data_IF_930918540914
#
_entry.id   IF_930918540914
#
_cell.length_a   1.000
_cell.length_b   1.000
_cell.length_c   1.000
_cell.angle_alpha   90.00
_cell.angle_beta   90.00
_cell.angle_gamma   90.00
#
_symmetry.space_group_name_H-M   'P 1'
#
loop_
_entity.id
_entity.type
_entity.pdbx_description
1 polymer ?
#
# COMPACT_ATOMS: atom_id res chain seq x y z
N UNK A 1 -10.79 9.52 1.93
CA UNK A 1 -10.24 9.10 3.30
C UNK A 1 -8.60 8.44 3.42
N UNK A 2 -8.82 7.26 2.31
CA UNK A 2 -7.17 6.72 2.64
C UNK A 2 -6.49 7.88 1.47
N UNK A 3 -6.65 7.92 0.58
CA UNK A 3 -5.86 8.59 -0.30
C UNK A 3 -5.64 10.19 0.96
N UNK A 4 -5.88 10.50 1.56
CA UNK A 4 -5.16 11.86 2.66
C UNK A 4 -4.44 11.07 3.72
N UNK A 5 -4.66 10.01 3.72
CA UNK A 5 -3.95 9.17 4.29
C UNK A 5 -2.55 9.11 3.64
N UNK A 6 -2.21 8.56 2.47
CA UNK A 6 -1.29 8.65 1.76
C UNK A 6 -0.45 9.63 1.64
N UNK A 7 -1.38 11.11 1.05
CA UNK A 7 -0.72 11.96 1.41
C UNK A 7 -0.19 13.06 2.00
N UNK A 8 -0.93 12.48 3.58
CA UNK A 8 0.31 12.91 4.66
C UNK A 8 1.37 12.17 4.97
N UNK A 9 1.12 10.92 4.34
CA UNK A 9 2.42 10.40 4.57
C UNK A 9 3.73 11.03 3.68
N UNK A 10 3.10 11.09 2.51
CA UNK A 10 4.11 11.68 1.56
C UNK A 10 4.77 13.10 2.04
N UNK A 11 3.63 14.04 2.58
CA UNK A 11 4.57 15.13 3.15
C UNK A 11 4.89 14.65 4.39
N UNK A 12 4.90 14.16 5.02
CA UNK A 12 5.92 13.85 6.43
C UNK A 12 7.13 13.98 5.90
N UNK A 13 7.43 12.68 5.34
CA UNK A 13 8.37 11.87 4.63
C UNK A 13 9.31 12.90 3.33
N UNK A 14 8.55 13.94 2.74
CA UNK A 14 9.18 14.68 1.56
C UNK A 14 9.31 13.68 0.39
N UNK A 15 8.59 12.49 0.68
CA UNK A 15 8.33 12.33 -1.03
C UNK A 15 7.28 12.78 -2.03
N UNK A 16 7.64 12.53 -3.21
CA UNK A 16 6.23 12.57 -4.58
C UNK A 16 5.05 12.32 -4.05
N UNK A 17 3.61 13.08 -3.84
CA UNK A 17 2.35 12.56 -4.22
C UNK A 17 1.89 12.62 -4.84
N UNK A 18 1.65 11.37 -5.66
CA UNK A 18 0.73 11.26 -7.53
C UNK A 18 -0.28 10.57 -7.14
N UNK A 19 -1.65 11.53 -7.80
CA UNK A 19 -3.14 11.33 -7.58
C UNK A 19 -2.92 10.49 -8.98
N UNK A 20 -2.79 9.53 -9.81
CA UNK A 20 -2.97 9.36 -11.04
C UNK A 20 -4.48 8.89 -11.60
N UNK A 21 -4.64 9.78 -12.47
CA UNK A 21 -6.17 9.11 -13.33
C UNK A 21 -5.91 9.06 -14.68
N UNK A 22 -6.10 7.61 -14.38
CA UNK A 22 -5.71 7.27 -16.16
C UNK A 22 -6.75 7.08 -16.47
N UNK A 23 -7.17 7.80 -17.83
CA UNK A 23 -8.37 7.23 -18.88
C UNK A 23 -8.87 6.38 -18.75
N UNK A 24 -10.20 6.22 -18.83
CA UNK A 24 -11.02 4.75 -18.70
C UNK A 24 -10.53 3.95 -20.01
N UNK A 25 -9.66 3.12 -19.42
CA UNK A 25 -9.32 1.60 -20.18
C UNK A 25 -10.61 0.70 -20.46
N UNK A 26 -10.95 1.52 -21.80
CA UNK A 26 -11.75 0.95 -22.66
C UNK A 26 -11.11 -0.80 -22.66
N UNK A 27 -12.59 -1.45 -22.54
CA UNK A 27 -12.58 -2.95 -22.39
C UNK A 27 -11.68 -3.88 -21.26
N UNK A 28 -11.33 -3.11 -20.00
CA UNK A 28 -11.48 -3.87 -18.95
C UNK A 28 -11.67 -2.99 -17.67
N UNK A 29 -11.77 -3.66 -16.45
CA UNK A 29 -11.82 -3.22 -15.05
C UNK A 29 -11.34 -2.30 -14.74
N UNK A 30 -11.76 -1.02 -13.59
CA UNK A 30 -11.09 0.23 -13.40
C UNK A 30 -9.83 -0.34 -12.71
N UNK A 31 -9.57 -0.88 -12.11
CA UNK A 31 -8.64 -1.82 -10.73
C UNK A 31 -7.22 -1.67 -11.86
N UNK A 32 -7.62 -2.47 -13.22
CA UNK A 32 -6.27 -2.22 -14.45
C UNK A 32 -5.91 -0.86 -14.68
N UNK A 33 -6.07 -0.15 -13.86
CA UNK A 33 -5.42 1.55 -14.05
C UNK A 33 -4.13 1.59 -13.42
N UNK A 34 -3.94 1.09 -12.29
CA UNK A 34 -2.82 0.71 -11.25
C UNK A 34 -1.58 0.26 -12.49
N UNK A 35 -1.98 -0.78 -13.28
CA UNK A 35 -0.60 -1.59 -13.87
C UNK A 35 -0.30 -0.20 -15.13
N UNK A 36 -0.98 -0.04 -16.53
CA UNK A 36 -0.09 0.87 -16.92
C UNK A 36 0.40 2.53 -16.25
N UNK A 37 -0.14 2.71 -15.33
CA UNK A 37 0.16 3.74 -14.32
C UNK A 37 1.61 3.40 -13.77
N UNK A 38 1.86 2.60 -12.82
CA UNK A 38 3.09 2.86 -12.56
C UNK A 38 3.99 2.00 -13.75
N UNK A 39 3.62 1.47 -14.75
CA UNK A 39 4.71 0.99 -16.00
C UNK A 39 5.10 2.77 -16.29
N UNK A 40 4.26 3.77 -16.70
CA UNK A 40 4.96 4.94 -17.19
C UNK A 40 5.70 5.51 -15.89
N UNK A 41 5.01 5.41 -14.82
CA UNK A 41 6.20 6.35 -13.82
C UNK A 41 7.34 5.81 -12.80
N UNK A 42 7.50 4.49 -13.71
CA UNK A 42 8.78 3.61 -13.31
C UNK A 42 10.15 4.45 -14.22
N UNK A 43 9.78 5.50 -15.29
CA UNK A 43 10.69 5.98 -16.23
C UNK A 43 11.48 7.66 -15.24
N UNK A 44 10.67 7.83 -14.32
CA UNK A 44 11.01 9.25 -13.09
C UNK A 44 11.27 9.07 -11.84
N UNK A 45 11.04 7.31 -11.45
CA UNK A 45 11.12 7.14 -9.68
C UNK A 45 12.08 5.68 -9.73
N UNK A 46 12.69 5.80 -8.82
CA UNK A 46 13.77 4.54 -8.09
C UNK A 46 12.64 3.94 -7.78
N UNK A 47 12.07 4.71 -6.77
CA UNK A 47 10.93 3.54 -6.01
C UNK A 47 9.36 4.02 -6.51
N UNK A 48 8.34 3.52 -6.54
CA UNK A 48 7.23 3.29 -6.89
C UNK A 48 6.25 2.36 -5.78
N UNK A 49 5.83 3.18 -4.88
CA UNK A 49 4.70 2.45 -3.87
C UNK A 49 3.33 3.33 -4.17
N UNK A 50 2.68 2.07 -4.71
CA UNK A 50 1.46 2.00 -4.87
C UNK A 50 0.33 1.55 -3.53
N UNK A 51 -1.08 2.72 -3.33
CA UNK A 51 -2.15 2.14 -2.34
C UNK A 51 -3.02 2.27 -2.84
N UNK A 52 -3.96 1.45 -3.22
CA UNK A 52 -5.60 1.31 -3.11
C UNK A 52 -5.89 2.52 -2.48
N UNK A 53 -7.36 3.17 -2.86
CA UNK A 53 -8.08 4.10 -2.13
C UNK A 53 -8.28 3.74 -0.59
N UNK A 54 -8.32 1.90 -0.59
CA UNK A 54 -8.85 2.02 1.06
C UNK A 54 -8.14 1.00 2.01
N UNK A 55 -6.45 1.35 1.69
CA UNK A 55 -5.62 0.70 2.49
C UNK A 55 -5.39 2.34 3.45
N UNK A 56 -4.34 2.06 4.36
CA UNK A 56 -4.09 3.31 5.76
C UNK A 56 -2.86 2.28 5.97
N UNK A 57 -1.57 3.58 5.89
CA UNK A 57 -0.43 3.47 6.59
C UNK A 57 -0.63 4.20 7.86
N UNK A 58 -0.95 2.96 8.82
CA UNK A 58 -1.33 3.59 9.92
C UNK A 58 -0.16 3.92 11.39
N UNK A 59 1.15 3.99 10.97
CA UNK A 59 2.76 4.95 11.81
C UNK A 59 2.98 5.79 10.98
N UNK A 60 2.44 6.82 10.86
CA UNK A 60 2.82 8.11 9.65
C UNK A 60 4.12 8.08 9.81
N UNK A 61 4.61 8.09 11.10
CA UNK A 61 6.26 8.20 11.31
C UNK A 61 7.09 7.76 10.91
N UNK A 62 7.12 6.21 10.71
CA UNK A 62 8.00 5.30 9.99
C UNK A 62 7.87 5.52 8.87
N UNK A 63 9.20 5.96 8.26
CA UNK A 63 9.59 6.50 6.83
C UNK A 63 9.40 5.15 6.26
N UNK A 64 9.16 4.90 4.71
CA UNK A 64 9.32 3.93 3.67
C UNK A 64 10.64 3.50 3.86
N UNK A 65 11.65 4.31 3.61
CA UNK A 65 13.09 3.34 4.03
C UNK A 65 13.65 2.48 4.90
N UNK A 66 12.74 2.88 5.93
CA UNK A 66 12.48 1.75 7.16
C UNK A 66 12.15 0.18 6.68
N UNK A 67 10.70 0.22 5.81
CA UNK A 67 10.05 -0.50 5.31
C UNK A 67 10.81 -1.59 4.34
N UNK A 68 11.18 -0.83 3.68
CA UNK A 68 12.11 -1.45 2.33
C UNK A 68 13.87 -2.38 3.14
N UNK A 69 13.85 -1.65 4.13
CA UNK A 69 14.89 -2.22 4.63
C UNK A 69 14.20 -3.76 5.33
N UNK A 70 13.39 -3.25 6.42
CA UNK A 70 12.95 -4.35 7.62
C UNK A 70 12.15 -5.35 6.23
N UNK A 71 11.79 -5.42 5.41
CA UNK A 71 11.35 -6.46 4.78
C UNK A 71 12.52 -7.34 3.48
N UNK A 72 13.61 -6.31 3.78
CA UNK A 72 15.08 -6.92 2.54
C UNK A 72 14.45 -6.59 1.51
N UNK A 73 14.13 -5.46 0.91
CA UNK A 73 14.08 -5.01 -0.54
C UNK A 73 15.15 -4.81 -0.92
N UNK A 74 15.86 -5.55 -2.05
CA UNK A 74 17.32 -5.71 -2.28
C UNK A 74 16.84 -5.25 -3.74
N UNK A 75 17.99 -4.28 -4.58
CA UNK A 75 18.22 -4.04 -6.13
C UNK A 75 17.94 -5.04 -6.96
N UNK A 76 17.67 -6.07 -6.94
CA UNK A 76 17.46 -6.79 -7.77
C UNK A 76 15.86 -7.20 -7.64
N UNK A 77 15.03 -6.91 -6.16
CA UNK A 77 13.58 -6.86 -6.20
C UNK A 77 12.57 -5.63 -7.18
N UNK A 78 11.71 -6.74 -8.05
CA UNK A 78 11.30 -5.40 -9.07
C UNK A 78 10.02 -5.20 -8.68
N UNK A 79 9.37 -6.38 -7.83
CA UNK A 79 7.82 -5.94 -7.24
C UNK A 79 7.66 -6.60 -5.54
N UNK A 80 7.85 -5.66 -4.68
CA UNK A 80 6.82 -6.31 -3.44
C UNK A 80 5.33 -6.11 -3.75
N UNK A 81 4.95 -7.60 -3.29
CA UNK A 81 3.20 -7.49 -3.11
C UNK A 81 3.30 -8.26 -1.96
N UNK A 82 2.07 -8.13 -1.10
CA UNK A 82 1.84 -8.59 -0.06
C UNK A 82 0.80 -9.89 -0.31
N UNK A 83 1.04 -11.20 0.59
CA UNK A 83 -0.01 -12.40 0.21
C UNK A 83 -1.50 -12.34 0.55
N UNK A 84 -2.26 -12.64 0.17
CA UNK A 84 -3.93 -12.56 -0.07
C UNK A 84 -3.48 -13.57 1.74
N UNK A 85 -5.33 -13.94 2.52
CA UNK A 85 -5.23 -14.40 3.35
C UNK A 85 -5.48 -15.79 2.68
N UNK A 86 -5.06 -16.82 3.52
CA UNK A 86 -5.05 -17.98 3.06
C UNK A 86 -6.45 -19.01 3.36
N UNK A 87 -7.10 -18.81 1.97
CA UNK A 87 -8.05 -18.96 1.71
C UNK A 87 -8.69 -20.02 -0.03
N UNK A 88 -9.12 -21.23 -0.41
CA UNK A 88 -8.74 -21.77 -1.43
C UNK A 88 -9.75 -20.93 -2.38
N UNK A 89 -10.21 -19.13 -2.44
CA UNK A 89 -10.93 -18.68 -3.35
C UNK A 89 -9.76 -17.55 -3.85
N UNK A 90 -8.49 -17.92 -2.91
CA UNK A 90 -7.53 -17.16 -2.77
C UNK A 90 -6.40 -17.09 -3.64
N UNK A 91 -6.33 -18.73 -4.07
CA UNK A 91 -6.04 -19.46 -4.97
C UNK A 91 -5.25 -19.30 -6.51
N UNK A 92 -4.41 -19.00 -7.18
CA UNK A 92 -4.37 -19.18 -8.58
C UNK A 92 -4.88 -20.83 -8.80
N UNK A 93 -4.50 -20.86 -10.47
CA UNK A 93 -4.89 -21.81 -11.01
C UNK A 93 -4.33 -23.22 -10.95
N UNK A 94 -2.95 -23.03 -9.91
CA UNK A 94 -2.03 -23.99 -9.94
C UNK A 94 -2.08 -23.82 -8.14
N UNK A 95 -2.70 -23.73 -7.32
CA UNK A 95 -3.04 -23.36 -6.08
C UNK A 95 -1.97 -23.21 -5.01
N UNK A 96 -1.43 -22.11 -5.59
CA UNK A 96 -1.00 -20.99 -4.87
C UNK A 96 -1.17 -19.79 -4.60
N UNK A 97 -1.72 -19.19 -3.69
CA UNK A 97 -2.50 -18.72 -2.46
C UNK A 97 -1.58 -17.06 -3.58
N UNK A 98 -2.73 -16.28 -3.70
CA UNK A 98 -3.00 -14.85 -4.94
C UNK A 98 -1.74 -14.00 -4.24
N UNK A 99 -1.14 -13.26 -4.62
CA UNK A 99 -0.72 -11.91 -3.85
C UNK A 99 -1.47 -10.62 -4.24
N UNK A 100 -2.05 -9.79 -3.22
CA UNK A 100 -2.63 -8.68 -3.11
C UNK A 100 -2.16 -7.97 -3.55
N UNK A 101 -2.92 -7.02 -4.72
CA UNK A 101 -2.31 -5.97 -5.98
C UNK A 101 -2.78 -4.65 -4.82
N UNK A 102 -3.28 -4.26 -4.07
CA UNK A 102 -3.66 -3.21 -3.38
C UNK A 102 -2.75 -2.23 -2.22
N UNK A 103 -1.95 -3.17 -2.22
CA UNK A 103 -0.31 -2.37 -1.74
C UNK A 103 0.90 -2.84 -2.84
N UNK A 104 1.56 -2.00 -3.33
CA UNK A 104 3.01 -2.85 -4.32
C UNK A 104 3.95 -1.86 -4.06
N UNK A 105 4.98 -2.35 -3.57
CA UNK A 105 6.68 -1.78 -4.30
C UNK A 105 7.11 -2.08 -5.10
N UNK A 106 6.89 -1.08 -6.26
CA UNK A 106 8.07 -1.38 -7.66
C UNK A 106 9.77 -0.81 -7.36
N UNK A 107 10.15 -1.37 -8.08
CA UNK A 107 11.39 -0.56 -7.95
C UNK A 107 12.14 -0.71 -9.38
N UNK A 108 12.64 0.80 -9.60
CA UNK A 108 13.04 0.72 -11.22
C UNK A 108 14.56 -0.05 -11.52
N UNK A 109 13.85 -0.83 -12.95
CA UNK A 109 14.83 -1.78 -13.46
C UNK A 109 14.30 -1.78 -14.90
N UNK A 110 14.78 -1.93 -16.36
CA UNK A 110 14.40 -2.77 -17.08
C UNK A 110 13.95 -3.90 -17.28
N UNK A 111 14.02 -4.70 -16.43
CA UNK A 111 13.03 -6.23 -15.96
C UNK A 111 12.34 -5.54 -15.43
N UNK A 112 11.74 -4.86 -14.26
CA UNK A 112 10.43 -4.26 -13.58
C UNK A 112 9.98 -3.59 -15.02
N UNK A 113 10.12 -3.09 -16.20
CA UNK A 113 9.47 -2.63 -17.06
C UNK A 113 8.78 -3.47 -17.77
N UNK A 114 9.40 -4.70 -18.09
CA UNK A 114 8.84 -5.52 -18.92
C UNK A 114 8.19 -6.41 -17.74
N UNK A 115 8.36 -6.43 -17.07
CA UNK A 115 6.98 -6.90 -15.94
C UNK A 115 5.80 -6.64 -16.02
N UNK A 116 5.53 -4.74 -15.80
CA UNK A 116 4.67 -4.00 -15.84
C UNK A 116 3.93 -4.36 -17.49
N UNK A 117 4.87 -4.28 -18.10
CA UNK A 117 4.71 -4.23 -19.47
C UNK A 117 3.77 -5.53 -20.24
N UNK A 118 4.34 -7.23 -19.51
CA UNK A 118 3.96 -7.98 -19.46
C UNK A 118 2.44 -8.39 -19.18
N UNK A 119 2.31 -7.39 -17.67
CA UNK A 119 0.94 -7.50 -16.94
C UNK A 119 0.08 -6.67 -18.20
N UNK A 120 0.19 -5.38 -18.28
CA UNK A 120 -0.56 -4.80 -19.17
C UNK A 120 -1.19 -5.23 -20.44
N UNK A 121 -0.24 -5.57 -21.50
CA UNK A 121 -0.39 -6.28 -22.42
C UNK A 121 -1.48 -8.01 -22.13
N UNK A 122 -1.59 -8.32 -21.33
CA UNK A 122 -2.15 -9.92 -20.70
C UNK A 122 -2.93 -10.32 -21.66
N UNK A 123 -4.02 -8.95 -21.53
CA UNK A 123 -5.21 -8.94 -21.60
C UNK A 123 -5.06 -9.20 -23.36
N UNK A 124 -4.02 -9.03 -24.27
CA UNK A 124 -4.05 -9.59 -25.79
C UNK A 124 -3.63 -10.94 -25.69
N UNK A 125 -3.48 -11.78 -24.83
CA UNK A 125 -3.61 -13.12 -24.94
C UNK A 125 -2.01 -13.53 -26.12
N UNK A 126 -1.28 -12.33 -26.43
CA UNK A 126 -0.09 -12.40 -27.16
C UNK A 126 1.17 -13.41 -26.43
N UNK A 127 0.77 -12.89 -25.13
CA UNK A 127 1.73 -13.78 -24.53
C UNK A 127 1.39 -14.56 -23.65
N UNK A 128 0.58 -14.53 -23.31
CA UNK A 128 -0.40 -15.28 -22.27
C UNK A 128 -1.98 -15.93 -22.19
N UNK A 129 -2.03 -17.06 -23.14
CA UNK A 129 -3.27 -17.00 -24.30
C UNK A 129 -4.20 -17.72 -22.33
N UNK A 130 -5.37 -17.22 -23.06
CA UNK A 130 -6.62 -16.93 -21.51
C UNK A 130 -6.46 -16.23 -20.77
N UNK A 131 -5.39 -15.36 -20.75
CA UNK A 131 -5.60 -14.01 -19.82
C UNK A 131 -6.46 -13.10 -20.05
N UNK A 132 -7.45 -12.84 -21.18
CA UNK A 132 -8.22 -11.83 -21.06
C UNK A 132 -9.58 -12.45 -20.47
N UNK A 133 -9.85 -13.04 -19.83
CA UNK A 133 -10.73 -13.35 -18.62
C UNK A 133 -10.54 -12.67 -17.35
N UNK A 134 -9.51 -12.39 -16.88
CA UNK A 134 -8.89 -11.13 -16.08
C UNK A 134 -9.47 -9.83 -16.23
N UNK A 135 -9.34 -9.27 -17.94
CA UNK A 135 -10.11 -8.19 -17.92
C UNK A 135 -11.39 -7.64 -17.21
N UNK A 136 -12.24 -8.43 -16.58
CA UNK A 136 -13.66 -8.41 -16.10
C UNK A 136 -13.54 -9.28 -14.66
N UNK A 137 -13.39 -10.37 -14.49
CA UNK A 137 -13.66 -11.92 -13.80
C UNK A 137 -12.85 -11.33 -12.21
N UNK A 138 -13.38 -11.09 -11.54
CA UNK A 138 -12.84 -11.23 -9.99
C UNK A 138 -11.25 -12.35 -10.22
N UNK A 139 -10.08 -11.92 -9.52
CA UNK A 139 -9.84 -10.75 -9.10
C UNK A 139 -8.98 -9.63 -9.72
N UNK A 140 -9.47 -9.65 -11.15
CA UNK A 140 -8.85 -9.16 -12.13
C UNK A 140 -7.63 -8.70 -12.52
N UNK A 141 -6.84 -8.20 -12.57
CA UNK A 141 -5.29 -7.40 -12.68
C UNK A 141 -4.75 -8.31 -11.54
N UNK A 142 -5.18 -8.61 -10.64
CA UNK A 142 -4.34 -9.41 -9.76
C UNK A 142 -4.69 -11.33 -9.70
N UNK A 143 -5.45 -11.33 -10.67
CA UNK A 143 -5.46 -12.85 -10.81
C UNK A 143 -4.79 -13.10 -12.14
N UNK A 144 -4.41 -11.82 -12.95
CA UNK A 144 -3.50 -12.24 -14.01
C UNK A 144 -2.41 -12.31 -13.29
N UNK A 145 -1.78 -11.18 -12.44
CA UNK A 145 -0.90 -11.15 -11.90
C UNK A 145 -0.07 -12.56 -11.62
N UNK A 146 -0.98 -12.92 -10.56
CA UNK A 146 -1.02 -14.80 -9.76
C UNK A 146 -0.82 -15.70 -10.51
N UNK A 147 -1.65 -15.85 -12.10
CA UNK A 147 -1.88 -16.84 -12.92
C UNK A 147 -0.72 -17.06 -13.67
N UNK A 148 -0.31 -15.77 -14.68
CA UNK A 148 0.50 -15.85 -15.53
C UNK A 148 2.11 -15.35 -15.13
N UNK A 149 1.99 -13.92 -14.98
CA UNK A 149 3.17 -13.03 -14.97
C UNK A 149 4.06 -13.25 -14.00
N UNK A 150 3.78 -13.60 -12.58
CA UNK A 150 4.64 -14.12 -11.49
C UNK A 150 5.08 -15.34 -11.97
N UNK A 151 5.14 -16.01 -12.69
CA UNK A 151 5.47 -17.38 -13.28
C UNK A 151 6.47 -17.01 -14.62
N UNK A 152 6.74 -15.74 -15.23
CA UNK A 152 7.90 -15.77 -15.89
C UNK A 152 8.66 -14.86 -14.76
N UNK A 153 8.65 -14.03 -14.13
CA UNK A 153 9.24 -13.57 -13.38
C UNK A 153 9.96 -14.10 -11.87
N UNK A 154 10.47 -15.54 -11.97
CA UNK A 154 10.93 -16.06 -10.78
C UNK A 154 11.65 -16.23 -10.68
N UNK A 155 12.43 -15.22 -10.39
CA UNK A 155 14.01 -15.17 -10.28
C UNK A 155 13.97 -15.12 -8.95
N UNK A 156 14.95 -15.87 -7.89
CA UNK A 156 14.70 -15.48 -6.19
C UNK A 156 14.38 -14.35 -5.75
N UNK A 157 15.12 -13.46 -6.39
CA UNK A 157 14.65 -12.08 -5.82
C UNK A 157 13.49 -11.18 -6.50
N UNK A 158 13.00 -11.58 -7.69
CA UNK A 158 12.20 -10.90 -8.37
C UNK A 158 11.16 -10.44 -7.96
N UNK A 159 10.19 -11.42 -6.97
CA UNK A 159 8.58 -10.88 -6.92
C UNK A 159 9.37 -11.26 -4.90
N UNK A 160 9.30 -9.97 -4.30
CA UNK A 160 9.28 -10.33 -2.49
C UNK A 160 7.56 -10.41 -2.33
N UNK A 161 7.62 -11.54 -1.74
CA UNK A 161 6.17 -11.69 -0.84
C UNK A 161 6.02 -11.27 0.70
N UNK A 162 5.49 -10.14 0.37
CA UNK A 162 5.08 -9.76 2.00
C UNK A 162 4.26 -10.30 3.05
N UNK A 163 4.80 -10.56 4.29
CA UNK A 163 3.39 -11.27 5.05
C UNK A 163 2.07 -10.79 5.20
N UNK A 164 1.34 -11.21 4.94
CA UNK A 164 -0.26 -10.26 5.03
C UNK A 164 -0.17 -10.08 6.34
N UNK A 165 -0.28 -10.17 7.32
CA UNK A 165 0.05 -9.95 8.63
C UNK A 165 0.13 -8.75 8.96
N UNK A 166 1.35 -8.13 8.31
CA UNK A 166 2.00 -7.07 8.07
C UNK A 166 1.40 -6.10 7.10
N UNK A 167 1.39 -6.72 5.82
CA UNK A 167 1.00 -5.91 4.58
C UNK A 167 -0.55 -5.50 3.90
N UNK A 168 -0.66 -6.59 4.64
CA UNK A 168 -2.87 -6.90 4.21
C UNK A 168 -3.40 -7.14 5.17
N UNK A 169 -5.10 -6.61 4.78
CA UNK A 169 -5.92 -6.90 5.76
C UNK A 169 -5.95 -5.51 6.64
N UNK A 170 -6.82 -5.94 7.84
CA UNK A 170 -7.01 -4.44 8.36
C UNK A 170 -7.35 -5.64 10.30
N UNK A 171 -7.70 -5.03 11.44
CA UNK A 171 -7.35 -5.74 12.53
C UNK A 171 -8.89 -6.27 12.80
N UNK A 172 -9.98 -6.01 11.75
CA UNK A 172 -11.13 -6.54 11.67
C UNK A 172 -11.63 -7.39 10.83
N UNK A 173 -10.57 -8.26 9.96
CA UNK A 173 -9.94 -8.97 9.63
C UNK A 173 -8.91 -10.07 10.19
N UNK A 174 -8.86 -9.85 11.40
CA UNK A 174 -7.48 -10.32 12.10
C UNK A 174 -7.76 -11.91 12.16
N UNK A 175 -8.88 -12.14 12.09
CA UNK A 175 -9.79 -14.05 12.01
C UNK A 175 -8.97 -14.96 11.26
N UNK A 176 -8.61 -13.71 9.99
CA UNK A 176 -7.94 -14.79 8.14
C UNK A 176 -6.36 -14.41 8.37
N UNK A 177 -5.73 -14.15 9.95
CA UNK A 177 -4.39 -14.03 10.09
C UNK A 177 -3.67 -12.58 9.42
N UNK A 178 -4.49 -12.40 8.26
CA UNK A 178 -3.89 -10.80 7.43
C UNK A 178 -4.79 -9.67 8.38
N UNK A 179 -3.82 -8.80 9.59
CA UNK A 179 -4.48 -7.86 10.20
C UNK A 179 -4.10 -6.39 9.85
N UNK A 180 -2.98 -6.46 8.62
CA UNK A 180 -2.36 -5.05 8.24
C UNK A 180 -1.21 -4.54 9.15
N UNK A 181 -0.70 -4.94 9.99
CA UNK A 181 0.33 -4.42 11.29
C UNK A 181 0.64 -3.31 10.56
N UNK A 182 1.44 -3.50 9.62
CA UNK A 182 2.45 -2.13 8.65
C UNK A 182 1.57 -1.23 8.11
N UNK A 183 0.76 -1.94 6.97
CA UNK A 183 0.05 -1.51 6.22
C UNK A 183 -1.58 -2.05 6.29
N UNK A 184 -2.63 -1.34 6.14
CA UNK A 184 -3.79 -2.17 6.28
C UNK A 184 -4.24 -1.77 5.25
N UNK A 185 -5.38 -2.91 4.90
CA UNK A 185 -5.99 -2.91 3.21
C UNK A 185 -7.16 -3.17 4.13
N UNK A 186 -8.56 -2.47 3.54
CA UNK A 186 -9.74 -2.68 4.13
C UNK A 186 -10.63 -2.96 3.05
N UNK A 187 -10.10 -4.41 2.30
CA UNK A 187 -10.81 -4.83 1.48
C UNK A 187 -12.14 -5.78 2.22
N UNK A 188 -12.04 -6.16 3.48
CA UNK A 188 -12.65 -6.01 4.57
C UNK A 188 -13.38 -5.13 5.32
N UNK A 189 -14.59 -4.19 5.54
CA UNK A 189 -14.45 -2.95 6.15
C UNK A 189 -14.03 -1.58 5.43
N UNK A 190 -14.63 -1.52 4.31
CA UNK A 190 -14.19 -0.13 4.29
C UNK A 190 -14.34 0.89 4.37
N UNK A 191 -16.11 0.79 4.84
CA UNK A 191 -16.38 1.76 5.91
C UNK A 191 -15.61 2.11 6.73
N UNK A 192 -14.87 1.86 7.19
CA UNK A 192 -13.62 2.09 8.36
C UNK A 192 -12.32 2.65 8.25
N UNK A 193 -12.11 2.58 6.74
CA UNK A 193 -10.94 3.62 6.25
C UNK A 193 -10.96 4.85 6.92
N UNK A 194 -12.42 5.82 7.08
CA UNK A 194 -12.41 7.19 7.48
C UNK A 194 -12.12 7.38 8.89
N UNK A 195 -12.46 5.95 9.79
CA UNK A 195 -11.90 5.75 10.95
C UNK A 195 -10.10 5.48 11.36
N UNK A 196 -9.87 4.38 10.70
CA UNK A 196 -8.42 4.53 10.52
C UNK A 196 -7.34 5.29 10.38
N UNK A 197 -7.86 6.09 9.27
CA UNK A 197 -7.38 7.34 8.59
C UNK A 197 -6.75 8.62 9.97
N UNK A 198 -8.24 8.87 10.64
CA UNK A 198 -7.94 9.71 12.06
C UNK A 198 -7.54 8.92 12.92
N UNK A 199 -7.54 7.80 13.49
CA UNK A 199 -6.63 6.91 14.71
C UNK A 199 -5.18 6.95 14.10
N UNK A 200 -4.47 6.87 12.70
CA UNK A 200 -3.47 7.15 12.15
C UNK A 200 -2.56 8.58 12.63
N UNK A 201 -3.32 9.84 12.37
CA UNK A 201 -3.04 10.93 12.57
C UNK A 201 -2.98 11.36 14.07
N UNK A 202 -4.09 10.92 15.20
CA UNK A 202 -3.75 11.32 16.20
C UNK A 202 -3.08 10.40 17.17
N UNK A 203 -2.62 8.82 16.27
CA UNK A 203 -1.45 8.11 16.75
C UNK A 203 -0.06 9.27 16.91
N UNK A 204 -0.14 9.18 15.30
CA UNK A 204 1.73 10.15 14.80
C UNK A 204 1.47 11.66 15.63
N UNK A 205 0.84 12.35 16.14
CA UNK A 205 0.66 13.89 16.40
C UNK A 205 0.36 14.24 17.68
N UNK A 206 -0.29 13.59 18.54
CA UNK A 206 -1.06 13.66 20.20
C UNK A 206 0.10 13.29 21.13
N UNK A 207 1.39 12.20 20.74
CA UNK A 207 2.55 12.48 21.75
C UNK A 207 3.01 13.43 21.60
N UNK A 208 3.59 13.62 20.64
CA UNK A 208 4.05 15.19 20.51
C UNK A 208 3.61 16.56 21.13
N UNK A 209 2.82 16.62 20.69
CA UNK A 209 1.38 17.59 21.48
C UNK A 209 1.20 17.24 23.00
N UNK A 210 0.75 15.88 23.27
CA UNK A 210 1.41 16.00 24.84
C UNK A 210 2.84 16.27 25.75
N UNK A 211 3.81 16.30 25.00
CA UNK A 211 5.49 16.40 25.48
C UNK A 211 5.14 18.29 25.14
N UNK A 212 4.62 18.75 24.38
CA UNK A 212 4.76 19.76 23.92
C UNK A 212 3.80 20.51 25.65
N UNK A 213 2.83 20.10 25.77
CA UNK A 213 1.68 20.39 26.72
C UNK A 213 2.74 20.40 28.36
N UNK A 214 2.99 19.39 28.56
CA UNK A 214 3.92 19.13 29.52
C UNK A 214 5.28 20.03 29.44
N UNK A 215 5.80 19.97 28.93
CA UNK A 215 6.78 21.45 28.98
C UNK A 215 6.60 22.42 29.10
N UNK A 216 5.57 23.17 28.54
CA UNK A 216 5.28 24.42 28.22
C UNK A 216 4.38 24.52 29.94
N UNK A 217 3.55 23.72 30.06
CA UNK A 217 2.83 23.42 32.15
C UNK A 217 3.88 23.76 32.52
N UNK A 218 5.26 22.79 32.62
CA UNK A 218 6.07 22.54 33.43
C UNK A 218 7.29 23.95 33.80
N UNK A 219 7.02 25.14 32.57
CA UNK A 219 7.55 26.61 32.45
C UNK A 219 6.71 27.24 33.32
N UNK A 220 5.09 27.29 33.45
CA UNK A 220 4.17 28.11 33.92
C UNK A 220 3.94 27.74 34.93
N UNK A 221 4.47 26.98 36.20
CA UNK A 221 4.27 26.69 37.11
C UNK A 221 5.26 26.76 38.26
N UNK A 222 4.61 27.60 38.79
CA UNK A 222 5.62 27.80 40.58
C UNK A 222 4.64 26.80 41.19
N UNK A 223 5.11 25.60 41.73
CA UNK A 223 4.66 24.46 42.96
C UNK A 223 2.98 25.91 43.30
N UNK A 224 2.00 24.30 43.10
CA UNK A 224 0.74 24.17 43.95
C UNK A 224 0.04 25.83 43.68
N UNK A 225 -1.00 25.46 42.77
CA UNK A 225 -2.33 26.67 42.90
C UNK A 225 -3.60 26.19 41.91
N UNK A 226 -5.00 26.91 42.04
CA UNK A 226 -5.82 26.55 41.42
C UNK A 226 -5.84 27.18 39.92
N UNK A 227 -5.93 25.93 38.88
CA UNK A 227 -5.44 25.69 37.67
C UNK A 227 -6.72 27.37 36.65
N UNK A 228 -6.03 27.55 35.85
CA UNK A 228 -7.18 28.86 35.59
C UNK A 228 -6.46 28.90 33.70
N UNK A 229 -7.07 28.50 32.38
CA UNK A 229 -6.47 28.63 31.27
C UNK A 229 -6.19 30.12 31.16
N UNK A 230 -5.25 30.86 30.91
CA UNK A 230 -4.95 32.35 30.17
C UNK A 230 -4.67 31.73 28.72
N UNK A 231 -5.36 32.22 27.50
CA UNK A 231 -5.05 32.64 25.50
C UNK A 231 -4.79 33.71 25.12
N UNK A 232 -3.90 34.14 25.33
CA UNK A 232 -3.30 35.31 24.58
C UNK A 232 -3.41 35.23 23.14
N UNK A 233 -4.37 36.07 22.18
CA UNK A 233 -3.85 36.71 21.09
C UNK A 233 -3.46 37.71 20.17
N UNK A 234 -2.55 37.23 19.53
CA UNK A 234 -1.52 38.78 18.91
C UNK A 234 -1.96 38.71 17.38
#
# INVERSE_FOLDING_TARGET
>A
MGRLNHYLFAKIHGYDYKFAQVQDPKRRHPTWCKVPAMRQELDHYKFIVFLDADTVIPYLHLPLEWLLNYWNIVPETLLALSRDPTDPINNDDRGRTLLNTGFMIAQQSPRTKELFKAWDECLGETRYPKCSRWGFNWPHEQGAFGNFIRYDFNGSQDIKVLPCAEANGCPESAHTGCMGRLVRHYWYGKSMVPAAMRESVLRSFVPRLHEMFLHDYWKGIGRWGNESMMVGIS
#
